data_IF_507725145687
#
_entry.id   IF_507725145687
#
_cell.length_a   1.000
_cell.length_b   1.000
_cell.length_c   1.000
_cell.angle_alpha   90.00
_cell.angle_beta   90.00
_cell.angle_gamma   90.00
#
_symmetry.space_group_name_H-M   'P 1'
#
loop_
_entity.id
_entity.type
_entity.pdbx_description
1 polymer ?
#
# COMPACT_ATOMS: atom_id res chain seq x y z
N UNK A 1 -11.75 -1.24 10.41
CA UNK A 1 -11.08 0.27 10.31
C UNK A 1 -9.62 -0.01 10.63
N UNK A 2 -8.39 0.65 9.91
CA UNK A 2 -6.78 0.02 9.60
C UNK A 2 -6.26 0.65 10.76
N UNK A 3 -5.67 -0.37 11.72
CA UNK A 3 -5.17 1.00 12.93
C UNK A 3 -3.74 0.04 13.29
N UNK A 4 -2.85 0.36 14.07
CA UNK A 4 -1.88 -0.18 14.64
C UNK A 4 -1.95 -1.50 15.53
N UNK A 5 -3.05 -2.05 15.68
CA UNK A 5 -2.87 -3.37 15.92
C UNK A 5 -3.71 -4.02 15.08
N UNK A 6 -3.62 -3.33 13.79
CA UNK A 6 -4.08 -4.61 12.46
C UNK A 6 -2.85 -5.48 12.68
N UNK A 7 -3.41 -7.13 12.40
CA UNK A 7 -2.12 -7.88 11.92
C UNK A 7 -1.38 -7.60 10.59
N UNK A 8 -0.05 -7.90 10.21
CA UNK A 8 0.42 -7.48 9.42
C UNK A 8 1.07 -9.01 8.54
N UNK A 9 0.35 -10.33 9.29
CA UNK A 9 0.76 -11.65 8.62
C UNK A 9 -0.91 -12.36 9.36
N UNK A 10 -0.90 -13.89 8.46
CA UNK A 10 -1.37 -14.96 9.18
C UNK A 10 -1.23 -14.84 10.13
N UNK A 11 -2.06 -15.47 11.66
CA UNK A 11 -2.17 -16.27 12.83
C UNK A 11 -0.87 -17.42 12.64
N UNK A 12 -1.22 -18.08 11.41
CA UNK A 12 0.38 -19.24 11.14
C UNK A 12 0.58 -19.18 9.98
N UNK A 13 1.81 -19.87 9.57
CA UNK A 13 2.49 -20.07 8.56
C UNK A 13 2.29 -20.70 7.82
N UNK A 14 2.11 -19.99 6.21
CA UNK A 14 1.43 -20.84 5.45
C UNK A 14 1.92 -21.85 4.70
N UNK A 15 2.97 -22.11 5.16
CA UNK A 15 4.25 -22.83 4.97
C UNK A 15 5.41 -23.05 5.95
N UNK A 16 4.86 -24.37 6.58
CA UNK A 16 5.99 -24.33 7.44
C UNK A 16 7.40 -24.97 6.65
N UNK A 17 8.83 -24.21 7.88
CA UNK A 17 8.40 -23.29 8.78
C UNK A 17 8.37 -22.33 9.05
N UNK A 18 8.64 -21.78 7.90
CA UNK A 18 9.29 -19.95 7.34
C UNK A 18 8.69 -19.30 6.77
N UNK A 19 7.30 -19.63 5.82
CA UNK A 19 6.31 -19.22 4.90
C UNK A 19 5.54 -18.38 5.45
N UNK A 20 5.30 -16.94 5.84
CA UNK A 20 4.53 -16.36 5.86
C UNK A 20 3.35 -15.76 5.07
N UNK A 21 2.18 -15.98 4.92
CA UNK A 21 1.10 -15.02 3.95
C UNK A 21 0.90 -14.01 5.18
N UNK A 22 0.65 -12.37 4.10
CA UNK A 22 0.34 -11.05 4.37
C UNK A 22 -1.61 -11.73 5.21
N UNK A 23 -1.65 -10.74 6.32
CA UNK A 23 -3.31 -11.33 6.47
C UNK A 23 -4.01 -10.56 5.64
N UNK A 24 -5.46 -11.26 5.79
CA UNK A 24 -6.19 -10.83 4.94
C UNK A 24 -6.77 -9.06 4.63
N UNK A 25 -6.11 -9.03 5.91
CA UNK A 25 -6.96 -7.43 6.18
C UNK A 25 -6.00 -6.07 5.25
N UNK A 26 -4.51 -6.84 5.14
CA UNK A 26 -3.40 -6.27 4.60
C UNK A 26 -4.27 -6.23 2.82
N UNK A 27 -3.98 -7.56 2.33
CA UNK A 27 -4.44 -7.50 1.37
C UNK A 27 -5.64 -6.70 0.73
N UNK A 28 -6.84 -6.93 1.67
CA UNK A 28 -8.20 -6.59 1.45
C UNK A 28 -8.02 -4.70 1.31
N UNK A 29 -6.94 -4.11 2.07
CA UNK A 29 -6.46 -2.95 2.01
C UNK A 29 -5.96 -2.05 1.19
N UNK A 30 -4.72 -3.26 0.61
CA UNK A 30 -3.96 -2.96 -0.71
C UNK A 30 -5.19 -2.73 -1.89
N UNK A 31 -6.08 -3.67 -2.87
CA UNK A 31 -7.17 -3.53 -2.76
C UNK A 31 -7.94 -2.57 -3.03
N UNK A 32 -8.55 -2.07 -1.79
CA UNK A 32 -9.02 -0.69 -1.36
C UNK A 32 -8.29 0.06 -1.79
N UNK A 33 -7.46 0.32 -1.61
CA UNK A 33 -6.53 1.36 -2.03
C UNK A 33 -6.47 2.16 -3.57
N UNK A 34 -5.68 0.66 -4.12
CA UNK A 34 -5.83 0.56 -5.87
C UNK A 34 -6.99 0.88 -6.20
N UNK A 35 -8.22 0.44 -5.82
CA UNK A 35 -9.69 0.35 -6.20
C UNK A 35 -9.94 2.19 -6.07
N UNK A 36 -9.23 2.54 -4.93
CA UNK A 36 -10.09 3.85 -5.12
C UNK A 36 -9.31 5.49 -5.76
N UNK A 37 -7.43 4.58 -6.17
CA UNK A 37 -6.65 5.10 -7.07
C UNK A 37 -7.31 5.11 -8.78
N UNK A 38 -8.08 3.98 -9.10
CA UNK A 38 -8.30 3.72 -10.14
C UNK A 38 -9.70 4.95 -10.35
N UNK A 39 -10.92 5.03 -9.18
CA UNK A 39 -11.65 5.69 -9.36
C UNK A 39 -11.41 7.32 -9.56
N UNK A 40 -10.39 8.06 -9.10
CA UNK A 40 -9.84 8.63 -8.66
C UNK A 40 -8.74 9.37 -10.37
N UNK A 41 -8.51 8.41 -10.56
CA UNK A 41 -7.69 8.37 -12.00
C UNK A 41 -9.00 8.76 -13.11
N UNK A 42 -10.31 7.72 -12.72
CA UNK A 42 -11.11 7.99 -14.19
C UNK A 42 -12.08 8.98 -13.53
N UNK A 43 -12.14 9.79 -12.42
CA UNK A 43 -12.57 11.19 -12.28
C UNK A 43 -11.74 12.15 -12.60
N UNK A 44 -10.67 12.64 -12.90
CA UNK A 44 -9.63 13.26 -13.48
C UNK A 44 -9.40 12.86 -14.85
N UNK A 45 -9.50 11.86 -15.84
CA UNK A 45 -9.51 11.88 -16.61
C UNK A 45 -11.01 11.97 -17.63
N UNK A 46 -12.03 11.58 -16.74
CA UNK A 46 -13.25 11.91 -17.29
C UNK A 46 -13.14 13.73 -17.51
N UNK A 47 -12.71 14.56 -17.02
CA UNK A 47 -12.66 15.95 -16.99
C UNK A 47 -11.11 16.27 -18.38
N UNK A 48 -10.69 15.63 -18.75
CA UNK A 48 -9.32 15.80 -18.92
C UNK A 48 -9.14 14.95 -20.52
N UNK A 49 -9.45 15.81 -21.46
CA UNK A 49 -9.05 15.57 -22.71
C UNK A 49 -9.50 14.14 -23.55
N UNK A 50 -10.91 14.16 -24.13
CA UNK A 50 -11.34 13.46 -25.02
C UNK A 50 -10.44 13.87 -26.43
N UNK A 51 -9.58 13.26 -27.15
CA UNK A 51 -8.53 13.87 -28.38
C UNK A 51 -9.94 13.55 -29.45
N UNK A 52 -10.02 14.55 -30.05
CA UNK A 52 -10.51 14.63 -31.70
C UNK A 52 -9.77 14.62 -32.70
N UNK A 53 -9.90 14.09 -33.85
CA UNK A 53 -9.74 14.04 -35.06
C UNK A 53 -9.63 15.52 -35.37
N UNK A 54 -8.76 16.29 -36.67
CA UNK A 54 -8.63 17.08 -36.98
C UNK A 54 -10.24 17.89 -37.54
N UNK A 55 -11.12 16.72 -37.84
CA UNK A 55 -12.52 16.92 -38.08
C UNK A 55 -13.23 17.32 -36.93
N UNK A 56 -12.95 17.04 -36.05
CA UNK A 56 -13.87 17.33 -34.58
C UNK A 56 -14.48 15.96 -34.09
N UNK A 57 -14.36 14.55 -34.78
CA UNK A 57 -14.87 13.75 -34.77
C UNK A 57 -14.17 12.70 -32.97
N UNK A 58 -14.39 11.96 -32.17
CA UNK A 58 -13.92 11.76 -31.22
C UNK A 58 -13.09 10.47 -31.68
N UNK A 59 -11.86 10.40 -31.23
CA UNK A 59 -10.66 9.34 -31.22
C UNK A 59 -11.02 8.34 -30.61
N UNK A 60 -11.97 8.07 -29.87
CA UNK A 60 -11.74 7.03 -28.19
C UNK A 60 -10.88 7.06 -27.73
N UNK A 61 -9.62 7.61 -27.77
CA UNK A 61 -8.27 7.51 -26.82
C UNK A 61 -8.45 8.40 -25.79
N UNK A 62 -8.47 7.88 -24.11
CA UNK A 62 -8.76 8.65 -23.17
C UNK A 62 -7.21 8.72 -23.05
N UNK A 63 -6.75 9.46 -22.56
CA UNK A 63 -5.13 9.70 -22.17
C UNK A 63 -5.24 10.39 -20.86
N UNK A 64 -4.91 9.77 -19.91
CA UNK A 64 -4.44 10.14 -18.28
C UNK A 64 -3.09 10.37 -17.57
N UNK A 65 -2.51 11.46 -17.14
CA UNK A 65 -1.11 11.83 -17.35
C UNK A 65 -1.12 11.74 -15.77
N UNK A 66 -2.05 11.74 -15.15
CA UNK A 66 -2.02 11.57 -13.70
C UNK A 66 -1.80 10.11 -12.72
N UNK A 67 -0.98 10.35 -12.51
CA UNK A 67 -1.27 8.80 -11.43
C UNK A 67 -0.78 8.76 -9.76
N UNK A 68 -1.97 8.93 -9.13
CA UNK A 68 -2.12 9.20 -7.96
C UNK A 68 -1.25 8.24 -7.41
N UNK A 69 -0.27 9.11 -5.91
CA UNK A 69 0.33 8.26 -5.08
C UNK A 69 -0.33 7.85 -4.20
N UNK A 70 -0.06 6.21 -4.22
CA UNK A 70 -1.20 5.66 -3.31
C UNK A 70 -0.47 5.05 -1.86
N UNK A 71 -0.90 5.67 -0.47
CA UNK A 71 0.14 4.97 0.73
C UNK A 71 -1.29 4.67 1.03
N UNK A 72 -0.53 3.08 2.13
CA UNK A 72 -1.30 2.51 2.86
C UNK A 72 -0.57 2.17 4.44
N UNK A 73 -1.65 3.09 5.40
CA UNK A 73 -0.97 2.76 7.11
C UNK A 73 -1.32 1.82 7.61
N UNK A 74 -0.95 0.97 8.24
CA UNK A 74 -1.38 -0.35 8.58
C UNK A 74 -0.75 -1.05 9.98
N UNK A 75 -0.94 -1.81 11.14
CA UNK A 75 -0.50 -2.31 11.70
C UNK A 75 0.88 -2.10 12.08
N UNK A 76 1.35 -2.42 12.52
CA UNK A 76 2.97 -2.51 14.04
C UNK A 76 3.81 -3.16 13.05
N UNK A 77 5.26 -3.27 12.96
CA UNK A 77 6.44 -4.06 12.74
C UNK A 77 6.86 -4.62 13.86
N UNK A 78 6.34 -4.05 15.66
CA UNK A 78 6.48 -4.73 16.68
C UNK A 78 5.82 -6.00 16.91
N UNK A 79 4.59 -6.60 16.21
CA UNK A 79 4.00 -7.81 16.00
C UNK A 79 4.86 -8.99 15.47
N UNK A 80 6.41 -8.40 14.73
CA UNK A 80 7.75 -9.14 14.66
C UNK A 80 8.43 -9.28 15.70
N UNK A 81 8.65 -8.91 16.75
CA UNK A 81 9.43 -9.30 18.32
C UNK A 81 8.95 -9.82 18.75
N UNK A 82 9.44 -10.72 19.66
CA UNK A 82 9.32 -11.96 20.75
C UNK A 82 10.50 -11.53 21.61
N UNK A 83 10.40 -11.18 22.87
CA UNK A 83 10.87 -11.23 23.78
C UNK A 83 12.29 -10.42 23.66
N UNK A 84 12.12 -8.95 22.63
CA UNK A 84 12.99 -8.18 22.46
C UNK A 84 13.76 -8.40 20.92
N UNK A 85 13.40 -10.31 20.06
CA UNK A 85 14.30 -10.13 19.46
C UNK A 85 13.41 -10.70 18.18
N UNK A 86 13.70 -10.01 16.93
CA UNK A 86 12.66 -9.86 15.64
C UNK A 86 12.81 -11.32 15.26
N UNK A 87 11.71 -11.61 14.58
CA UNK A 87 11.48 -12.98 13.80
C UNK A 87 12.08 -12.74 12.27
N UNK A 88 13.14 -12.71 11.77
CA UNK A 88 13.39 -12.53 10.57
C UNK A 88 12.64 -13.04 9.45
N UNK A 89 12.32 -14.53 9.77
CA UNK A 89 11.26 -15.07 8.86
C UNK A 89 9.89 -14.17 8.32
N UNK A 90 9.42 -13.66 9.76
CA UNK A 90 8.29 -13.07 9.28
C UNK A 90 8.18 -11.73 8.55
N UNK A 91 9.61 -10.70 9.07
CA UNK A 91 9.95 -9.93 8.38
C UNK A 91 10.26 -9.92 7.07
N UNK A 92 10.86 -10.67 6.90
CA UNK A 92 11.35 -11.04 5.38
C UNK A 92 9.89 -11.48 4.53
N UNK A 93 8.96 -12.20 4.65
CA UNK A 93 7.96 -12.05 4.32
C UNK A 93 6.95 -10.54 3.96
N UNK A 94 6.90 -10.15 5.36
CA UNK A 94 5.90 -9.17 4.95
C UNK A 94 6.51 -7.93 4.02
N UNK A 95 8.24 -8.08 4.45
CA UNK A 95 9.06 -7.04 3.32
C UNK A 95 9.03 -7.42 1.72
N UNK A 96 9.30 -8.49 1.39
CA UNK A 96 8.74 -9.10 0.21
C UNK A 96 7.36 -8.76 -0.58
N UNK A 97 6.54 -9.04 0.46
CA UNK A 97 5.17 -8.66 -0.03
C UNK A 97 5.23 -6.90 -0.27
N UNK A 98 5.11 -6.26 1.05
CA UNK A 98 5.16 -4.61 0.52
C UNK A 98 5.90 -3.89 -0.92
N UNK A 99 6.92 -4.61 -0.59
CA UNK A 99 7.96 -4.51 -2.05
C UNK A 99 7.59 -4.96 -3.50
N UNK A 100 6.39 -5.84 -3.19
CA UNK A 100 6.31 -6.56 -4.65
C UNK A 100 5.08 -5.81 -5.10
N UNK A 101 4.25 -4.75 -4.11
CA UNK A 101 2.77 -3.95 -4.73
C UNK A 101 3.65 -3.21 -5.49
N UNK A 102 3.27 -2.78 -6.74
CA UNK A 102 3.19 -1.04 -7.65
C UNK A 102 2.85 -0.73 -7.17
N UNK A 103 2.96 0.69 -7.22
CA UNK A 103 2.54 1.89 -6.57
C UNK A 103 1.62 2.35 -5.35
N UNK A 104 1.84 1.16 -4.65
CA UNK A 104 1.56 1.16 -3.31
C UNK A 104 2.74 1.12 -2.37
N UNK A 105 2.47 2.50 -1.43
CA UNK A 105 3.84 2.59 -0.30
C UNK A 105 3.01 2.00 0.94
N UNK A 106 2.85 0.73 1.68
CA UNK A 106 2.59 0.44 2.91
C UNK A 106 3.59 0.44 4.00
N UNK A 107 2.93 1.23 4.96
CA UNK A 107 3.93 1.80 6.07
C UNK A 107 3.33 1.13 7.19
N UNK A 108 4.18 0.55 8.52
CA UNK A 108 3.38 0.79 9.90
C UNK A 108 3.29 2.56 10.04
N UNK A 109 2.21 2.08 11.39
CA UNK A 109 1.90 3.03 12.37
C UNK A 109 3.44 3.40 13.04
N UNK A 110 4.16 2.74 13.64
CA UNK A 110 5.50 2.94 14.35
C UNK A 110 6.47 2.84 13.44
N UNK A 111 6.44 2.94 12.06
CA UNK A 111 7.63 3.70 10.97
C UNK A 111 7.16 4.95 10.64
N UNK A 112 5.61 5.21 10.03
CA UNK A 112 4.93 6.21 10.45
C UNK A 112 5.75 7.27 11.45
N UNK A 113 5.16 6.94 12.73
CA UNK A 113 5.86 7.62 14.21
C UNK A 113 6.89 7.77 13.92
N UNK A 114 8.58 7.08 13.91
CA UNK A 114 9.10 7.81 13.46
C UNK A 114 9.73 8.46 12.62
N UNK A 115 9.32 8.10 11.51
CA UNK A 115 9.62 9.49 10.59
C UNK A 115 9.11 10.96 11.01
N UNK A 116 7.45 11.07 11.44
CA UNK A 116 7.50 11.83 12.38
C UNK A 116 7.94 12.87 13.41
N UNK A 117 8.64 11.96 14.30
CA UNK A 117 9.61 12.16 15.03
C UNK A 117 11.02 12.75 14.82
N UNK A 118 11.01 12.31 13.78
CA UNK A 118 12.94 12.48 12.98
C UNK A 118 12.50 14.32 12.76
N UNK A 119 11.42 14.31 11.72
CA UNK A 119 11.43 15.78 11.11
C UNK A 119 10.87 16.72 11.86
N UNK A 120 10.33 16.35 13.19
CA UNK A 120 9.88 17.59 13.98
C UNK A 120 10.91 17.48 14.80
N UNK A 121 12.09 16.74 15.10
CA UNK A 121 13.37 17.16 15.93
C UNK A 121 14.46 17.55 15.05
N UNK A 122 14.55 17.79 13.85
CA UNK A 122 15.38 18.32 12.95
C UNK A 122 14.61 19.55 12.84
N UNK A 123 14.14 20.58 13.61
CA UNK A 123 13.44 21.81 13.56
C UNK A 123 13.80 22.06 14.92
#
# INVERSE_FOLDING_TARGET
MKTHLTSLLASAPYRAPDVYQVSKEVVGAVAQVQKTAYKAQQLVSGQLHRQFRDDGAPTGIEVSTVRPRQVLVIGSLNEFTDGGAANPEKMTSFEQYRRSIQDVEVITFDELYKRACFIVQDR
#
